data_IF_293384218639
#
_entry.id   IF_293384218639
#
_cell.length_a   1.000
_cell.length_b   1.000
_cell.length_c   1.000
_cell.angle_alpha   90.00
_cell.angle_beta   90.00
_cell.angle_gamma   90.00
#
_symmetry.space_group_name_H-M   'P 1'
#
loop_
_entity.id
_entity.type
_entity.pdbx_description
1 polymer ?
#
# COMPACT_ATOMS: atom_id res chain seq x y z
N UNK A 1 14.56 -5.39 2.07
CA UNK A 1 13.33 -5.38 0.88
C UNK A 1 11.96 -5.51 1.11
N UNK A 2 11.24 -4.59 0.88
CA UNK A 2 9.76 -4.65 1.24
C UNK A 2 8.86 -5.11 0.40
N UNK A 3 7.52 -5.53 -0.04
CA UNK A 3 6.69 -5.75 -0.39
C UNK A 3 5.61 -5.07 0.17
N UNK A 4 4.87 -4.77 -1.56
CA UNK A 4 3.35 -3.44 -1.15
C UNK A 4 2.48 -4.37 -2.28
N UNK A 5 1.10 -4.70 -1.44
CA UNK A 5 0.25 -4.96 -1.86
C UNK A 5 -0.50 -3.58 -2.65
N UNK A 6 -0.90 -3.73 -4.04
CA UNK A 6 -1.49 -2.93 -4.39
C UNK A 6 -2.81 -3.20 -4.74
N UNK A 7 -3.72 -2.44 -4.28
CA UNK A 7 -5.21 -2.36 -4.61
C UNK A 7 -5.95 -1.41 -5.20
N UNK A 8 -6.72 -1.92 -6.49
CA UNK A 8 -7.01 -0.71 -7.38
C UNK A 8 -8.43 -0.90 -7.52
N UNK A 9 -9.02 0.51 -7.96
CA UNK A 9 -10.70 0.66 -8.33
C UNK A 9 -11.39 -0.09 -9.37
N UNK A 10 -10.41 -0.09 -10.16
CA UNK A 10 -11.16 -1.64 -11.35
C UNK A 10 -11.28 -2.66 -10.78
N UNK A 11 -12.84 -3.38 -10.89
CA UNK A 11 -13.50 -4.25 -10.65
C UNK A 11 -13.10 -5.33 -11.03
N UNK A 12 -12.09 -5.50 -12.01
CA UNK A 12 -11.23 -6.87 -12.35
C UNK A 12 -9.71 -6.66 -11.98
N UNK A 13 -9.16 -5.75 -11.33
CA UNK A 13 -7.94 -5.67 -11.06
C UNK A 13 -7.22 -6.97 -9.98
N UNK A 14 -6.30 -6.87 -10.42
CA UNK A 14 -5.27 -7.95 -9.74
C UNK A 14 -4.70 -7.34 -8.32
N UNK A 15 -4.80 -8.14 -7.20
CA UNK A 15 -4.70 -7.90 -5.94
C UNK A 15 -2.91 -8.23 -6.27
N UNK A 16 -2.09 -7.64 -6.81
CA UNK A 16 -0.63 -7.45 -7.39
C UNK A 16 0.62 -7.14 -5.97
N UNK A 17 1.58 -7.54 -5.97
CA UNK A 17 2.59 -7.24 -5.07
C UNK A 17 3.74 -6.89 -5.62
N UNK A 18 4.46 -5.75 -5.39
CA UNK A 18 5.35 -4.97 -5.88
C UNK A 18 6.52 -5.15 -5.26
N UNK A 19 7.95 -5.18 -5.37
CA UNK A 19 8.97 -5.12 -4.74
C UNK A 19 9.60 -3.76 -4.71
N UNK A 20 10.16 -3.24 -3.12
CA UNK A 20 10.41 -1.99 -3.05
C UNK A 20 11.91 -2.19 -2.31
N UNK A 21 12.89 -1.17 -2.01
CA UNK A 21 13.58 -1.32 -1.41
C UNK A 21 12.79 -0.69 -0.30
N UNK A 22 14.09 -0.85 0.85
CA UNK A 22 13.85 -0.17 2.24
C UNK A 22 13.32 1.45 2.50
N UNK A 23 13.97 2.00 1.30
CA UNK A 23 14.56 3.42 1.24
C UNK A 23 13.17 3.53 0.54
N UNK A 24 12.69 3.38 -0.73
CA UNK A 24 11.65 3.31 -1.47
C UNK A 24 10.45 3.10 -0.37
N UNK A 25 10.13 1.98 0.37
CA UNK A 25 8.92 1.93 1.20
C UNK A 25 9.22 3.09 2.61
N UNK A 26 9.99 3.86 3.01
CA UNK A 26 9.97 4.42 3.80
C UNK A 26 9.35 5.96 3.21
N UNK A 27 9.64 6.12 2.07
CA UNK A 27 9.28 7.42 1.26
C UNK A 27 7.53 6.99 1.05
N UNK A 28 7.04 6.10 0.87
CA UNK A 28 5.82 5.73 0.24
C UNK A 28 5.11 5.89 1.42
N UNK A 29 5.66 4.95 3.44
CA UNK A 29 5.06 5.00 4.28
C UNK A 29 5.73 5.77 5.35
N UNK A 30 5.75 6.93 5.31
CA UNK A 30 6.76 7.81 6.01
C UNK A 30 6.40 7.65 7.94
N UNK A 31 5.08 7.98 7.95
CA UNK A 31 4.58 7.76 9.22
C UNK A 31 5.20 6.17 9.89
N UNK A 32 5.36 6.03 11.64
CA UNK A 32 5.71 5.32 12.56
C UNK A 32 4.46 4.21 12.34
N UNK A 33 4.85 2.68 12.06
CA UNK A 33 3.91 2.08 12.19
C UNK A 33 2.63 1.82 11.19
N UNK A 34 3.55 2.73 10.08
CA UNK A 34 2.60 2.98 9.11
C UNK A 34 2.39 1.90 8.13
N UNK A 35 1.11 0.83 8.05
CA UNK A 35 0.87 -0.11 6.52
C UNK A 35 0.13 0.23 5.73
N UNK A 36 -0.99 0.92 5.69
CA UNK A 36 -2.03 1.55 4.63
C UNK A 36 -1.32 3.13 4.18
N UNK A 37 -1.10 3.21 2.74
CA UNK A 37 -1.77 4.60 1.60
C UNK A 37 -2.08 4.25 0.65
N UNK A 38 -2.68 5.83 0.30
CA UNK A 38 -3.71 6.24 -0.68
C UNK A 38 -2.65 6.98 -1.76
N UNK A 39 -2.83 6.68 -2.92
CA UNK A 39 -1.57 7.08 -4.35
C UNK A 39 -2.18 8.67 -4.16
N UNK A 40 -3.15 9.32 -3.52
CA UNK A 40 -4.19 10.57 -3.52
C UNK A 40 -3.17 11.42 -2.34
N UNK A 41 -2.51 10.52 -1.43
CA UNK A 41 -2.04 11.66 -0.67
C UNK A 41 -0.24 11.50 -0.89
N UNK A 42 -0.08 10.62 -1.78
CA UNK A 42 1.49 10.86 -2.30
C UNK A 42 1.65 12.58 -2.97
N UNK A 43 0.65 12.73 -3.29
CA UNK A 43 1.54 14.19 -4.38
C UNK A 43 1.87 13.78 -5.59
N UNK A 44 2.01 15.02 -6.06
CA UNK A 44 3.09 14.96 -7.16
C UNK A 44 4.44 15.55 -7.03
N UNK A 45 5.16 14.96 -6.00
CA UNK A 45 6.38 14.84 -6.08
C UNK A 45 7.15 13.57 -6.89
N UNK A 46 8.13 14.24 -7.43
CA UNK A 46 8.73 13.83 -8.88
C UNK A 46 9.41 12.38 -8.29
N UNK A 47 10.01 12.42 -7.12
CA UNK A 47 11.00 10.73 -6.61
C UNK A 47 10.03 10.53 -5.94
N UNK A 48 8.37 10.50 -5.68
CA UNK A 48 7.85 9.30 -5.16
C UNK A 48 7.61 8.98 -6.65
N UNK A 49 7.12 9.33 -7.65
CA UNK A 49 6.17 9.40 -9.18
C UNK A 49 7.72 8.27 -9.75
N UNK A 50 9.32 9.09 -9.57
CA UNK A 50 10.22 7.85 -10.05
C UNK A 50 10.46 6.87 -9.38
N UNK A 51 9.80 6.58 -7.58
CA UNK A 51 9.72 5.66 -6.94
C UNK A 51 8.78 4.28 -7.46
N UNK A 52 7.48 4.96 -7.75
CA UNK A 52 6.61 4.24 -8.20
C UNK A 52 6.38 3.95 -9.59
N UNK A 53 7.45 4.62 -10.81
CA UNK A 53 7.57 4.36 -12.02
C UNK A 53 8.57 2.80 -12.12
N UNK A 54 9.54 2.71 -11.03
CA UNK A 54 10.34 1.53 -10.94
C UNK A 54 9.62 0.28 -9.81
N UNK A 55 8.64 0.67 -8.66
CA UNK A 55 7.69 -0.37 -8.34
C UNK A 55 6.97 -1.43 -9.68
N UNK A 56 6.29 -0.42 -10.05
CA UNK A 56 5.63 -1.28 -11.30
C UNK A 56 6.19 -1.93 -11.86
N UNK A 57 7.75 -2.30 -12.30
CA UNK A 57 8.50 -2.73 -12.92
C UNK A 57 9.08 -4.27 -12.38
N UNK A 58 8.77 -4.15 -11.08
CA UNK A 58 9.01 -5.02 -9.93
C UNK A 58 8.14 -6.21 -9.20
N UNK A 59 6.90 -6.21 -10.21
CA UNK A 59 5.72 -7.42 -9.90
C UNK A 59 6.31 -8.75 -8.94
N UNK A 60 5.70 -9.18 -8.20
CA UNK A 60 6.33 -10.88 -7.64
C UNK A 60 5.28 -11.79 -8.46
N UNK A 61 5.19 -13.03 -8.32
CA UNK A 61 4.31 -13.95 -8.10
C UNK A 61 4.13 -14.46 -6.87
N UNK A 62 2.99 -14.67 -6.40
CA UNK A 62 2.30 -15.19 -5.14
C UNK A 62 3.60 -16.50 -4.27
N UNK A 63 3.49 -17.04 -5.09
CA UNK A 63 4.48 -17.97 -4.34
C UNK A 63 6.25 -17.51 -3.92
N UNK A 64 6.67 -15.97 -4.11
CA UNK A 64 7.58 -15.60 -4.54
C UNK A 64 7.77 -14.55 -3.06
N UNK A 65 5.86 -14.48 -2.37
CA UNK A 65 6.10 -13.82 -1.52
C UNK A 65 6.12 -13.79 -0.24
N UNK A 66 7.16 -12.96 0.26
CA UNK A 66 7.64 -13.72 2.42
C UNK A 66 6.98 -12.44 2.56
N UNK A 67 5.88 -12.27 2.98
CA UNK A 67 4.99 -10.93 3.47
C UNK A 67 4.11 -10.18 3.06
N UNK A 68 3.57 -9.73 3.36
CA UNK A 68 2.72 -7.96 2.85
C UNK A 68 3.51 -7.34 3.82
N UNK A 69 3.97 -5.95 3.37
CA UNK A 69 4.66 -5.07 4.36
C UNK A 69 3.76 -3.84 4.36
N UNK A 70 3.04 -3.35 3.50
CA UNK A 70 1.97 -2.00 3.38
C UNK A 70 0.95 -2.21 2.08
N UNK A 71 -0.07 -1.83 2.36
CA UNK A 71 -1.10 -1.36 1.26
C UNK A 71 -1.11 -0.55 0.80
N UNK A 72 -1.17 -0.10 -0.52
CA UNK A 72 -1.16 0.76 -1.32
C UNK A 72 -2.58 0.82 -2.15
N UNK A 73 -3.43 1.44 -1.98
CA UNK A 73 -4.64 2.12 -2.45
C UNK A 73 -4.57 3.21 -3.45
N UNK A 74 -4.72 2.54 -4.79
CA UNK A 74 -5.20 3.29 -5.85
C UNK A 74 -6.15 3.62 -6.17
N UNK A 75 -6.79 4.84 -6.41
CA UNK A 75 -8.41 5.48 -6.93
C UNK A 75 -8.76 4.92 -6.28
N UNK A 76 -8.56 4.97 -4.82
CA UNK A 76 -10.28 4.61 -3.56
C UNK A 76 -9.38 5.59 -2.72
N UNK A 77 -9.75 6.60 -2.68
CA UNK A 77 -9.93 7.61 -1.73
C UNK A 77 -11.35 7.54 -1.13
N UNK A 78 -12.57 7.10 -1.19
CA UNK A 78 -13.59 6.62 0.37
C UNK A 78 -12.99 5.45 0.81
N UNK A 79 -12.31 5.19 0.67
CA UNK A 79 -12.17 4.18 1.76
C UNK A 79 -10.72 4.95 2.86
N UNK A 80 -10.68 5.82 2.69
CA UNK A 80 -9.54 6.77 3.72
C UNK A 80 -10.38 6.90 4.75
N UNK A 81 -11.59 6.64 5.18
CA UNK A 81 -12.44 7.17 6.13
C UNK A 81 -12.04 6.05 6.89
N UNK A 82 -11.86 4.79 6.96
CA UNK A 82 -11.89 3.94 7.54
C UNK A 82 -10.69 3.49 7.90
N UNK A 83 -9.06 4.17 7.91
CA UNK A 83 -7.90 4.04 8.09
C UNK A 83 -7.49 5.60 8.46
N UNK A 84 -7.83 5.82 9.70
CA UNK A 84 -7.55 7.39 10.35
C UNK A 84 -5.87 7.20 10.55
N UNK A 85 -5.67 6.48 10.91
CA UNK A 85 -3.86 5.75 11.48
C UNK A 85 -3.30 5.90 10.27
N UNK A 86 -3.93 5.31 8.87
CA UNK A 86 -3.04 4.74 7.79
C UNK A 86 -2.66 3.26 8.39
N UNK A 87 -3.10 2.59 9.15
CA UNK A 87 -3.00 1.69 9.88
C UNK A 87 -3.59 0.70 9.50
N UNK A 88 -3.78 -0.58 9.46
CA UNK A 88 -4.62 -1.64 9.09
C UNK A 88 -5.52 -2.04 9.90
N UNK A 89 -4.76 -1.69 11.77
CA UNK A 89 -5.48 -2.01 13.11
C UNK A 89 -6.89 -1.21 13.00
N UNK A 90 -6.49 0.11 12.15
CA UNK A 90 -7.94 0.81 12.02
C UNK A 90 -9.34 0.12 12.16
N UNK A 91 -8.59 -1.20 11.31
CA UNK A 91 -10.34 -1.93 11.07
C UNK A 91 -10.22 -3.22 12.31
N UNK A 92 -9.69 -3.29 12.88
CA UNK A 92 -9.77 -4.22 14.25
C UNK A 92 -10.75 -3.48 14.97
N UNK A 93 -10.02 -2.25 15.16
CA UNK A 93 -10.98 -0.94 16.62
C UNK A 93 -11.90 -0.97 15.79
N UNK A 94 -12.14 -0.72 14.35
CA UNK A 94 -14.00 -0.19 13.75
C UNK A 94 -14.44 -0.92 13.48
N UNK A 95 -14.30 -2.35 13.79
CA UNK A 95 -15.20 -3.34 14.14
C UNK A 95 -15.04 -4.07 11.98
N UNK A 96 -14.08 -3.45 11.80
CA UNK A 96 -14.23 -3.97 9.70
C UNK A 96 -13.80 -5.01 10.16
N UNK A 97 -13.02 -5.70 10.62
CA UNK A 97 -12.43 -6.89 10.88
C UNK A 97 -13.43 -7.87 11.76
N UNK A 98 -13.13 -9.09 10.87
CA UNK A 98 -14.24 -10.30 11.77
C UNK A 98 -13.35 -10.15 13.01
N UNK A 99 -13.67 -10.37 14.38
CA UNK A 99 -13.11 -10.69 15.56
C UNK A 99 -12.72 -12.24 15.23
N UNK A 100 -10.91 -12.66 15.97
CA UNK A 100 -10.73 -13.90 15.72
C UNK A 100 -11.51 -14.72 17.36
#
# INVERSE_FOLDING_TARGET
>A
MKNIQVIDHAINCAYDVYRVTEEEFSRIFPESEQDIQFIEDLGDDEDITQILTRMWKRRLKKPEINGIHGTLFYQLAEKKRFYPTKREIDLTIGHGRPQD
#
